data_IF_517896295587
#
_entry.id   IF_517896295587
#
_cell.length_a   1.000
_cell.length_b   1.000
_cell.length_c   1.000
_cell.angle_alpha   90.00
_cell.angle_beta   90.00
_cell.angle_gamma   90.00
#
_symmetry.space_group_name_H-M   'P 1'
#
loop_
_entity.id
_entity.type
_entity.pdbx_description
1 polymer ?
#
# COMPACT_ATOMS: atom_id res chain seq x y z
N UNK A 1 -58.31 6.50 52.63
CA UNK A 1 -58.03 7.13 51.87
C UNK A 1 -58.34 7.42 50.84
N UNK A 2 -58.96 8.21 50.19
CA UNK A 2 -58.51 9.22 48.89
C UNK A 2 -57.32 8.75 48.23
N UNK A 3 -57.19 9.03 47.01
CA UNK A 3 -57.68 10.37 46.51
C UNK A 3 -57.93 9.74 44.78
N UNK A 4 -59.21 9.27 44.18
CA UNK A 4 -59.17 9.54 42.69
C UNK A 4 -59.49 11.33 41.87
N UNK A 5 -58.23 11.20 41.54
CA UNK A 5 -58.58 12.64 39.84
C UNK A 5 -57.60 12.99 39.37
N UNK A 6 -57.23 13.04 38.18
CA UNK A 6 -58.43 13.15 37.30
C UNK A 6 -58.19 13.17 35.44
N UNK A 7 -59.27 13.41 34.34
CA UNK A 7 -59.27 13.72 33.27
C UNK A 7 -58.25 14.83 32.91
N UNK A 8 -57.40 14.99 31.95
CA UNK A 8 -57.69 16.56 30.86
C UNK A 8 -57.35 15.71 29.39
N UNK A 9 -58.04 16.76 28.94
CA UNK A 9 -58.27 16.42 27.37
C UNK A 9 -57.43 17.61 26.74
N UNK A 10 -56.99 17.27 24.86
CA UNK A 10 -56.58 17.95 23.96
C UNK A 10 -55.72 18.88 24.14
N UNK A 11 -55.36 19.57 23.10
CA UNK A 11 -55.65 19.14 21.49
C UNK A 11 -54.63 18.54 20.59
N UNK A 12 -55.18 17.97 19.43
CA UNK A 12 -55.92 18.98 18.02
C UNK A 12 -54.86 19.43 17.16
N UNK A 13 -54.87 19.75 15.55
CA UNK A 13 -54.15 19.82 14.91
C UNK A 13 -52.50 20.21 14.59
N UNK A 14 -51.25 20.15 13.96
CA UNK A 14 -51.85 20.19 12.66
C UNK A 14 -51.13 19.59 11.61
N UNK A 15 -51.80 18.52 10.26
CA UNK A 15 -50.98 18.34 9.56
C UNK A 15 -50.66 19.37 8.38
N UNK A 16 -49.46 19.41 8.39
CA UNK A 16 -48.99 20.76 7.25
C UNK A 16 -48.15 19.42 5.85
N UNK A 17 -49.38 19.60 4.83
CA UNK A 17 -49.19 18.85 3.68
C UNK A 17 -47.76 19.10 2.76
N UNK A 18 -47.54 17.78 2.23
CA UNK A 18 -46.19 17.95 1.10
C UNK A 18 -46.73 19.34 -0.29
N UNK A 19 -45.89 20.30 -0.47
CA UNK A 19 -45.66 20.92 -1.37
C UNK A 19 -44.47 20.94 -2.30
N UNK A 20 -44.85 19.96 -3.21
CA UNK A 20 -43.55 19.47 -4.27
C UNK A 20 -43.59 20.75 -4.40
N UNK A 21 -41.95 21.13 -4.57
CA UNK A 21 -41.02 22.03 -5.44
C UNK A 21 -40.09 21.35 -6.57
N UNK A 22 -40.46 20.37 -7.52
CA UNK A 22 -39.66 20.12 -8.80
C UNK A 22 -38.86 21.38 -9.39
N UNK A 23 -38.26 22.02 -8.62
CA UNK A 23 -36.44 22.77 -8.60
C UNK A 23 -36.15 21.56 -9.14
N UNK A 24 -35.49 21.27 -10.45
CA UNK A 24 -34.38 20.55 -10.75
C UNK A 24 -32.74 21.93 -10.31
N UNK A 25 -32.64 21.69 -9.38
CA UNK A 25 -30.47 21.65 -9.71
C UNK A 25 -30.03 20.29 -9.58
N UNK A 26 -30.55 19.81 -11.04
CA UNK A 26 -29.31 18.47 -11.05
C UNK A 26 -27.30 19.78 -11.05
N UNK A 27 -27.61 19.25 -9.58
CA UNK A 27 -25.80 19.23 -9.38
C UNK A 27 -25.16 18.70 -10.15
N UNK A 28 -24.37 19.41 -11.54
CA UNK A 28 -23.71 18.95 -12.34
C UNK A 28 -22.70 17.81 -11.53
N UNK A 29 -22.81 16.61 -11.46
CA UNK A 29 -21.59 16.01 -10.65
C UNK A 29 -20.32 16.00 -11.61
N UNK A 30 -19.56 18.00 -10.92
CA UNK A 30 -18.37 17.45 -11.30
C UNK A 30 -17.33 16.53 -11.52
N UNK A 31 -17.47 15.21 -12.16
CA UNK A 31 -16.77 14.53 -12.86
C UNK A 31 -15.80 15.18 -13.54
N UNK A 32 -15.53 16.42 -13.42
CA UNK A 32 -14.04 16.87 -13.80
C UNK A 32 -12.92 15.91 -13.02
N UNK A 33 -12.82 14.51 -13.51
CA UNK A 33 -11.85 13.92 -13.14
C UNK A 33 -10.63 14.76 -12.82
N UNK A 34 -10.42 15.70 -12.09
CA UNK A 34 -9.30 16.11 -11.56
C UNK A 34 -7.85 15.43 -11.75
N UNK A 35 -6.93 15.29 -12.90
CA UNK A 35 -5.69 14.59 -13.28
C UNK A 35 -5.22 14.73 -11.72
N UNK A 36 -5.26 13.54 -10.73
CA UNK A 36 -4.93 13.67 -9.65
C UNK A 36 -3.39 13.65 -9.36
N UNK A 37 -3.03 14.18 -9.46
CA UNK A 37 -0.89 14.40 -8.38
C UNK A 37 -0.77 13.07 -7.97
N UNK A 38 -0.45 11.21 -8.40
CA UNK A 38 0.15 10.43 -7.74
C UNK A 38 1.40 10.46 -7.07
N UNK A 39 1.77 10.31 -5.80
CA UNK A 39 2.90 10.90 -5.08
C UNK A 39 3.30 9.29 -4.04
N UNK A 40 4.06 8.99 -5.13
CA UNK A 40 5.45 7.85 -4.40
C UNK A 40 6.54 8.19 -4.13
N UNK A 41 6.91 7.44 -3.02
CA UNK A 41 8.28 7.67 -2.18
C UNK A 41 9.25 6.39 -2.64
N UNK A 42 10.52 6.59 -2.79
CA UNK A 42 11.77 5.29 -2.94
C UNK A 42 12.38 5.54 -1.80
N UNK A 43 11.93 5.01 -0.47
CA UNK A 43 13.56 5.27 0.61
C UNK A 43 14.49 4.13 0.83
N UNK A 44 15.33 4.19 1.21
CA UNK A 44 15.77 3.45 1.79
C UNK A 44 15.60 2.38 2.37
N UNK A 45 16.15 1.20 2.76
CA UNK A 45 15.80 -0.09 3.24
C UNK A 45 15.63 0.15 5.36
N UNK A 46 16.18 1.20 5.62
CA UNK A 46 16.86 1.65 6.72
C UNK A 46 15.59 2.10 7.35
N UNK A 47 14.88 2.04 8.35
CA UNK A 47 13.86 2.70 8.79
C UNK A 47 14.16 3.18 10.42
N UNK A 48 14.40 4.52 10.43
CA UNK A 48 13.64 5.46 9.56
C UNK A 48 14.37 5.93 8.31
N UNK A 49 14.35 5.99 7.29
CA UNK A 49 14.90 7.07 5.84
C UNK A 49 15.14 8.64 6.03
N UNK A 50 16.03 9.02 6.89
CA UNK A 50 16.45 10.75 7.69
C UNK A 50 16.22 11.39 6.48
N UNK A 51 16.42 10.82 5.16
CA UNK A 51 16.45 12.14 3.96
C UNK A 51 14.92 12.06 3.24
N UNK A 52 14.20 11.42 3.52
CA UNK A 52 12.62 11.09 2.80
C UNK A 52 11.73 11.50 4.34
N UNK A 53 12.06 11.60 5.54
CA UNK A 53 11.46 11.73 7.09
C UNK A 53 10.15 12.80 6.80
N UNK A 54 10.98 14.01 6.53
CA UNK A 54 9.90 15.18 6.80
C UNK A 54 9.06 15.38 5.19
N UNK A 55 9.03 14.51 4.41
CA UNK A 55 8.19 14.21 3.31
C UNK A 55 7.28 13.08 3.85
N UNK A 56 7.50 12.08 4.11
CA UNK A 56 6.97 10.67 4.44
C UNK A 56 5.84 11.17 5.53
N UNK A 57 6.58 12.15 6.38
CA UNK A 57 5.50 12.79 7.50
C UNK A 57 4.56 13.52 7.13
N UNK A 58 4.16 13.71 5.84
CA UNK A 58 3.37 14.64 5.44
C UNK A 58 1.69 13.35 5.36
N UNK A 59 2.12 12.41 4.83
CA UNK A 59 0.99 11.60 4.91
C UNK A 59 0.62 11.61 3.46
N UNK A 60 1.00 12.35 2.65
CA UNK A 60 0.40 12.57 0.91
C UNK A 60 0.58 11.63 -0.32
N UNK A 61 1.91 10.93 0.32
CA UNK A 61 2.52 9.35 -0.32
C UNK A 61 1.08 8.51 -0.27
N UNK A 62 0.83 8.06 -1.61
CA UNK A 62 -0.09 6.73 -1.81
C UNK A 62 0.67 5.61 -1.74
N UNK A 63 2.09 5.70 -2.39
CA UNK A 63 2.93 4.14 -2.40
C UNK A 63 3.73 4.53 -2.00
N UNK A 64 4.65 3.59 -0.99
CA UNK A 64 6.27 3.51 -0.59
C UNK A 64 6.91 2.56 -1.36
N UNK A 65 8.06 2.47 -2.10
CA UNK A 65 8.49 1.42 -2.56
C UNK A 65 9.83 1.46 -1.55
N UNK A 66 10.08 0.69 -0.72
CA UNK A 66 11.54 0.55 0.07
C UNK A 66 12.40 -0.25 -0.49
N UNK A 67 13.48 0.66 -0.58
CA UNK A 67 14.56 -0.34 -1.27
C UNK A 67 15.53 -1.32 -0.44
N UNK A 68 15.12 -2.43 -0.96
CA UNK A 68 15.86 -3.25 -0.13
C UNK A 68 17.16 -4.00 -1.42
N UNK A 69 17.79 -3.12 -1.64
CA UNK A 69 18.75 -2.82 -2.80
C UNK A 69 19.95 -2.48 -2.57
N UNK A 70 21.01 -1.80 -3.10
CA UNK A 70 22.28 -0.98 -3.18
C UNK A 70 22.95 -0.87 -1.91
N UNK A 71 23.44 -2.19 -1.47
CA UNK A 71 24.71 -2.05 -0.34
C UNK A 71 24.13 -1.75 0.84
N UNK A 72 23.06 -1.19 1.46
CA UNK A 72 22.75 -0.85 2.85
C UNK A 72 22.85 -2.01 3.74
N UNK A 73 23.06 -1.72 4.74
CA UNK A 73 22.90 -3.50 5.96
C UNK A 73 21.33 -4.00 5.74
N UNK A 74 20.91 -3.48 5.61
CA UNK A 74 19.29 -4.33 5.64
C UNK A 74 19.00 -4.76 3.92
N UNK A 75 20.06 -4.53 2.98
CA UNK A 75 19.59 -4.83 1.41
C UNK A 75 19.49 -6.66 1.99
N UNK A 76 18.65 -6.89 0.60
CA UNK A 76 18.90 -8.47 0.33
C UNK A 76 20.21 -9.08 0.40
N UNK A 77 21.09 -8.47 -0.52
CA UNK A 77 22.49 -8.80 -0.58
C UNK A 77 23.61 -8.84 0.78
N UNK A 78 22.87 -8.21 1.52
CA UNK A 78 24.13 -8.24 3.18
C UNK A 78 22.94 -8.87 4.38
N UNK A 79 21.74 -8.18 4.75
CA UNK A 79 20.79 -8.42 5.79
C UNK A 79 20.23 -10.05 5.34
N UNK A 80 20.48 -10.02 4.08
CA UNK A 80 19.27 -11.61 3.73
C UNK A 80 17.87 -11.15 3.88
N UNK A 81 17.04 -12.07 3.73
CA UNK A 81 15.68 -12.28 4.18
C UNK A 81 15.40 -11.85 5.40
N UNK A 82 16.21 -12.42 6.58
CA UNK A 82 15.95 -11.42 7.72
C UNK A 82 15.99 -10.12 8.35
N UNK A 83 17.56 -9.54 7.33
CA UNK A 83 17.11 -8.20 7.27
C UNK A 83 16.50 -7.63 6.62
N UNK A 84 16.32 -8.01 5.56
CA UNK A 84 14.63 -7.71 5.22
C UNK A 84 13.22 -7.07 5.97
N UNK A 85 13.13 -8.44 6.27
CA UNK A 85 11.49 -8.69 7.09
C UNK A 85 11.72 -7.51 8.19
N UNK A 86 13.15 -7.70 9.02
CA UNK A 86 12.95 -6.76 10.08
C UNK A 86 13.17 -5.46 10.24
N UNK A 87 13.40 -4.67 8.85
CA UNK A 87 12.57 -3.28 8.44
C UNK A 87 11.60 -3.42 7.73
N UNK A 88 10.90 -4.47 6.48
CA UNK A 88 9.84 -4.23 6.72
C UNK A 88 8.62 -4.64 7.78
N UNK A 89 8.74 -4.94 8.42
CA UNK A 89 8.05 -4.71 9.61
C UNK A 89 7.46 -3.47 10.16
N UNK A 90 8.63 -2.64 10.31
CA UNK A 90 9.15 -1.18 10.95
C UNK A 90 8.36 -0.24 9.98
N UNK A 91 8.30 -0.58 8.57
CA UNK A 91 8.02 0.21 7.12
C UNK A 91 6.40 0.30 7.72
N UNK A 92 5.76 -1.26 7.31
CA UNK A 92 4.60 -1.67 7.22
C UNK A 92 3.53 -0.76 8.41
N UNK A 93 4.19 -0.96 9.83
CA UNK A 93 4.01 -0.52 10.91
C UNK A 93 3.84 1.19 11.00
N UNK A 94 4.45 1.70 10.74
CA UNK A 94 5.07 2.97 10.43
C UNK A 94 3.48 3.95 9.59
N UNK A 95 3.28 2.66 8.37
CA UNK A 95 2.33 3.38 7.60
C UNK A 95 0.87 2.54 6.98
N UNK A 96 0.40 2.72 8.31
CA UNK A 96 -0.69 1.50 8.32
C UNK A 96 -1.69 1.93 6.78
N UNK A 97 -1.69 3.24 6.46
CA UNK A 97 -2.59 3.65 5.42
C UNK A 97 -1.94 3.72 4.23
N UNK A 98 -0.94 3.27 3.95
CA UNK A 98 -0.36 3.71 2.51
C UNK A 98 0.28 2.41 2.17
N UNK A 99 0.33 1.76 0.95
CA UNK A 99 0.47 0.63 0.41
C UNK A 99 2.30 0.93 0.06
N UNK A 100 2.88 -0.33 0.82
CA UNK A 100 4.59 -0.24 1.13
C UNK A 100 4.66 -1.42 0.07
N UNK A 101 5.83 -1.40 -1.26
CA UNK A 101 6.28 -2.30 -1.82
C UNK A 101 7.42 -2.40 -1.68
N UNK A 102 7.65 -3.78 -1.51
CA UNK A 102 9.19 -4.55 -1.82
C UNK A 102 9.95 -4.33 -2.65
N UNK A 103 10.88 -3.49 -2.84
CA UNK A 103 11.82 -2.79 -3.96
C UNK A 103 13.18 -3.76 -3.86
N UNK A 104 13.29 -4.78 -5.51
CA UNK A 104 14.12 -5.15 -5.30
C UNK A 104 15.00 -5.24 -6.41
N UNK A 105 16.14 -5.46 -6.42
CA UNK A 105 17.05 -5.40 -7.76
C UNK A 105 17.51 -6.85 -8.30
N UNK A 106 16.87 -7.00 -9.90
CA UNK A 106 17.06 -7.89 -10.61
C UNK A 106 18.74 -8.41 -10.23
N UNK A 107 19.45 -7.48 -10.97
CA UNK A 107 20.78 -7.31 -10.93
C UNK A 107 21.77 -8.15 -9.53
N UNK A 108 20.78 -7.47 -8.31
CA UNK A 108 21.37 -8.46 -7.24
C UNK A 108 20.69 -9.70 -6.62
N UNK A 109 20.27 -10.61 -7.71
CA UNK A 109 19.33 -11.56 -7.48
C UNK A 109 19.45 -12.50 -7.44
N UNK A 110 21.24 -13.03 -7.58
CA UNK A 110 22.17 -14.18 -8.08
C UNK A 110 21.71 -14.84 -9.35
N UNK A 111 20.91 -14.21 -10.14
CA UNK A 111 20.93 -14.81 -11.63
C UNK A 111 21.57 -14.37 -12.29
N UNK A 112 22.06 -15.43 -13.23
CA UNK A 112 23.17 -15.22 -14.21
C UNK A 112 21.58 -14.71 -15.38
N UNK A 113 22.62 -13.53 -16.10
CA UNK A 113 22.88 -13.04 -17.06
C UNK A 113 22.14 -14.11 -18.59
N UNK A 114 21.54 -14.00 -19.06
CA UNK A 114 20.88 -14.96 -19.86
C UNK A 114 21.14 -16.61 -19.41
N UNK A 115 20.46 -16.34 -18.18
CA UNK A 115 19.70 -17.72 -17.78
C UNK A 115 18.50 -18.34 -18.49
N UNK A 116 19.09 -19.79 -19.39
CA UNK A 116 18.25 -19.95 -19.84
C UNK A 116 17.51 -21.59 -19.00
N UNK A 117 16.07 -21.84 -19.18
CA UNK A 117 15.50 -22.53 -18.38
C UNK A 117 14.98 -21.78 -16.88
N UNK A 118 14.92 -22.73 -16.04
CA UNK A 118 13.76 -21.92 -14.71
C UNK A 118 14.64 -21.55 -13.80
N UNK A 119 14.50 -20.08 -14.12
CA UNK A 119 14.97 -18.94 -13.36
C UNK A 119 14.52 -19.32 -11.66
N UNK A 120 13.04 -19.30 -11.88
CA UNK A 120 12.80 -19.77 -10.19
C UNK A 120 13.42 -20.46 -9.36
N UNK A 121 15.05 -21.34 -9.52
CA UNK A 121 15.79 -22.04 -9.11
C UNK A 121 16.69 -21.03 -8.10
N UNK A 122 16.73 -19.69 -8.84
CA UNK A 122 17.85 -19.03 -8.22
C UNK A 122 17.30 -18.10 -7.23
N UNK A 123 15.91 -17.73 -7.39
CA UNK A 123 14.75 -17.52 -6.73
C UNK A 123 13.87 -17.90 -5.42
N UNK A 124 14.50 -19.25 -5.05
CA UNK A 124 14.00 -20.07 -3.80
C UNK A 124 13.93 -18.97 -2.74
N UNK A 125 14.68 -18.37 -2.31
CA UNK A 125 14.68 -17.78 -1.41
C UNK A 125 13.59 -16.58 -1.30
N UNK A 126 13.18 -15.97 -2.62
CA UNK A 126 11.79 -15.42 -2.37
C UNK A 126 11.00 -15.81 -2.37
N UNK A 127 10.65 -16.66 -2.46
CA UNK A 127 9.19 -17.59 -2.57
C UNK A 127 9.21 -18.26 -1.27
N UNK A 128 10.10 -19.21 -0.73
CA UNK A 128 10.02 -19.56 0.46
C UNK A 128 10.08 -18.96 1.83
N UNK A 129 10.92 -18.15 1.98
CA UNK A 129 11.56 -17.08 3.05
C UNK A 129 10.90 -15.66 3.02
N UNK A 130 10.89 -14.98 1.78
CA UNK A 130 10.65 -13.42 1.93
C UNK A 130 9.00 -13.02 1.59
N UNK A 131 8.57 -13.34 0.64
CA UNK A 131 7.81 -13.00 -0.02
C UNK A 131 6.36 -13.73 1.22
N UNK A 132 5.82 -14.73 1.66
CA UNK A 132 5.12 -15.31 2.61
C UNK A 132 5.35 -14.59 3.81
N UNK A 133 6.21 -14.21 4.17
CA UNK A 133 6.68 -12.85 5.73
C UNK A 133 6.26 -11.71 5.14
N UNK A 134 6.43 -10.91 3.73
CA UNK A 134 6.03 -9.98 3.73
C UNK A 134 4.73 -9.55 3.24
N UNK A 135 3.74 -10.38 2.84
CA UNK A 135 2.76 -10.45 2.02
C UNK A 135 1.58 -10.83 3.53
N UNK A 136 2.07 -10.61 4.74
CA UNK A 136 1.60 -10.72 5.58
C UNK A 136 1.25 -9.61 6.20
N UNK A 137 1.69 -8.40 6.01
CA UNK A 137 0.81 -7.23 6.22
C UNK A 137 -0.03 -6.73 5.43
N UNK A 138 -1.23 -6.00 6.09
CA UNK A 138 -2.42 -5.48 5.53
C UNK A 138 -2.03 -4.58 4.29
N UNK A 139 -1.14 -3.74 3.92
CA UNK A 139 -0.75 -2.89 3.15
C UNK A 139 0.37 -2.90 2.33
N UNK A 140 0.42 -4.48 2.30
CA UNK A 140 1.30 -4.71 1.14
C UNK A 140 1.22 -4.92 -0.19
N UNK A 141 1.58 -3.75 -1.19
CA UNK A 141 1.37 -3.11 -2.01
C UNK A 141 1.86 -4.12 -3.30
N UNK A 142 2.85 -5.06 -3.00
CA UNK A 142 3.68 -6.05 -4.17
C UNK A 142 5.10 -5.62 -4.39
N UNK A 143 5.71 -5.79 -5.31
CA UNK A 143 7.21 -6.09 -5.17
C UNK A 143 7.71 -4.73 -6.76
N UNK A 144 8.25 -3.89 -5.96
CA UNK A 144 9.13 -2.60 -7.47
C UNK A 144 10.54 -3.47 -7.41
N UNK A 145 10.77 -3.14 -8.94
CA UNK A 145 11.38 -3.95 -9.53
C UNK A 145 12.35 -2.98 -10.22
N UNK A 146 13.82 -3.00 -9.40
CA UNK A 146 14.93 -1.97 -9.97
C UNK A 146 16.34 -2.79 -11.08
N UNK A 147 16.50 -2.98 -12.21
CA UNK A 147 15.35 -2.12 -13.06
C UNK A 147 14.98 -2.91 -14.44
N UNK A 148 14.47 -2.33 -15.15
CA UNK A 148 14.06 -3.00 -16.42
C UNK A 148 14.84 -2.92 -16.97
N UNK A 149 16.77 -2.90 -17.36
CA UNK A 149 17.54 -3.64 -17.93
C UNK A 149 17.43 -4.90 -17.71
N UNK A 150 18.33 -4.99 -16.28
CA UNK A 150 18.32 -6.16 -15.61
C UNK A 150 17.16 -7.11 -15.45
N UNK A 151 16.15 -6.56 -15.56
CA UNK A 151 14.78 -7.47 -15.65
C UNK A 151 14.85 -7.90 -16.88
N UNK A 152 14.77 -7.32 -18.02
CA UNK A 152 14.89 -8.29 -19.50
C UNK A 152 16.13 -9.12 -19.38
N UNK A 153 17.23 -8.80 -19.16
CA UNK A 153 18.53 -9.94 -19.17
C UNK A 153 18.00 -10.92 -18.41
N UNK A 154 17.47 -11.35 -16.98
CA UNK A 154 17.12 -12.35 -16.58
C UNK A 154 15.76 -12.54 -16.50
N UNK A 155 15.03 -12.31 -16.89
CA UNK A 155 13.22 -12.63 -17.34
C UNK A 155 12.77 -12.54 -15.56
N UNK A 156 13.79 -11.65 -14.59
CA UNK A 156 13.28 -11.91 -13.17
C UNK A 156 12.06 -11.69 -13.19
N UNK A 157 11.29 -10.93 -13.34
CA UNK A 157 10.12 -10.48 -12.90
C UNK A 157 8.99 -11.21 -13.67
N UNK A 158 9.23 -12.07 -14.96
CA UNK A 158 7.97 -12.85 -15.46
C UNK A 158 8.22 -14.57 -13.90
N UNK A 159 9.44 -14.49 -13.42
CA UNK A 159 8.74 -15.44 -12.64
C UNK A 159 8.25 -14.91 -11.27
N UNK A 160 8.65 -13.56 -10.63
CA UNK A 160 7.71 -13.11 -9.54
C UNK A 160 6.74 -12.87 -9.69
N UNK A 161 6.22 -12.40 -10.65
CA UNK A 161 4.72 -11.92 -10.93
C UNK A 161 3.60 -13.31 -10.58
N UNK A 162 3.91 -14.18 -10.71
CA UNK A 162 3.37 -15.25 -10.36
C UNK A 162 3.16 -15.74 -8.65
N UNK A 163 4.20 -14.94 -7.83
CA UNK A 163 4.29 -15.18 -6.57
C UNK A 163 3.86 -14.19 -5.90
N UNK A 164 3.80 -12.85 -6.24
CA UNK A 164 3.75 -11.94 -5.62
C UNK A 164 2.69 -11.17 -5.32
#
# INVERSE_FOLDING_TARGET
>A
MAFRRPLALHPLVIAFVLVSCLAGAATAQQTGQLTGVRLTATPRCGFPDRRLEAALRTGLFERIHVRFYGNDTCSLGKGGTYGVVGQWEKWTAAFPRTQVYLGLAPAESGVPEGAQGTVAVYLKYLYYDLLPKVQKANNYGGVMVWDRFADKKTRWSSVVNGWA
#
